data_IF_517483142503
#
_entry.id   IF_517483142503
#
_cell.length_a   1.000
_cell.length_b   1.000
_cell.length_c   1.000
_cell.angle_alpha   90.00
_cell.angle_beta   90.00
_cell.angle_gamma   90.00
#
_symmetry.space_group_name_H-M   'P 1'
#
loop_
_entity.id
_entity.type
_entity.pdbx_description
1 polymer ?
#
# COMPACT_ATOMS: atom_id res chain seq x y z
N UNK A 1 16.74 19.93 6.60
CA UNK A 1 16.99 19.63 5.04
C UNK A 1 16.62 18.66 4.92
N UNK A 2 15.66 17.70 4.48
CA UNK A 2 15.28 16.48 4.60
C UNK A 2 15.33 16.16 3.05
N UNK A 3 16.53 15.47 2.10
CA UNK A 3 16.89 15.29 0.96
C UNK A 3 15.84 14.21 0.55
N UNK A 4 15.13 15.21 0.09
CA UNK A 4 13.70 14.01 -0.78
C UNK A 4 14.25 13.50 -1.60
N UNK A 5 14.64 12.01 -1.90
CA UNK A 5 14.84 11.30 -2.85
C UNK A 5 13.78 11.50 -3.88
N UNK A 6 14.46 11.94 -4.97
CA UNK A 6 13.64 11.73 -5.66
C UNK A 6 13.05 10.81 -6.85
N UNK A 7 11.52 10.74 -6.93
CA UNK A 7 10.72 9.60 -7.04
C UNK A 7 11.35 8.55 -8.90
N UNK A 8 11.82 7.83 -8.61
CA UNK A 8 11.95 6.94 -9.90
C UNK A 8 10.30 7.62 -11.12
N UNK A 9 10.48 7.71 -12.46
CA UNK A 9 9.29 7.59 -13.01
C UNK A 9 8.50 6.75 -13.36
N UNK A 10 7.43 6.18 -13.90
CA UNK A 10 6.43 5.18 -14.27
C UNK A 10 7.56 3.91 -15.08
N UNK A 11 7.97 4.69 -15.62
CA UNK A 11 8.94 4.10 -16.83
C UNK A 11 9.63 3.44 -16.15
N UNK A 12 11.08 3.79 -15.64
CA UNK A 12 12.55 3.56 -14.92
C UNK A 12 11.88 2.54 -13.55
N UNK A 13 11.16 3.14 -13.19
CA UNK A 13 9.82 1.75 -12.04
C UNK A 13 10.05 0.66 -12.81
N UNK A 14 8.62 0.44 -13.42
CA UNK A 14 8.49 -0.76 -14.26
C UNK A 14 9.64 -1.67 -15.03
N UNK A 15 10.69 -0.61 -15.94
CA UNK A 15 11.66 -1.33 -16.25
C UNK A 15 12.40 -1.82 -15.11
N UNK A 16 12.51 -1.42 -13.83
CA UNK A 16 13.45 -1.98 -12.57
C UNK A 16 12.25 -3.19 -12.05
N UNK A 17 10.86 -3.24 -12.16
CA UNK A 17 10.33 -4.48 -11.77
C UNK A 17 10.10 -5.25 -12.63
N UNK A 18 10.14 -5.10 -14.27
CA UNK A 18 10.32 -6.47 -14.59
C UNK A 18 12.12 -7.25 -14.60
N UNK A 19 12.66 -6.45 -14.04
CA UNK A 19 14.22 -7.08 -14.12
C UNK A 19 14.17 -7.69 -12.53
N UNK A 20 13.37 -7.29 -11.47
CA UNK A 20 13.03 -7.38 -10.46
C UNK A 20 12.65 -9.19 -10.63
N UNK A 21 11.60 -8.96 -11.39
CA UNK A 21 10.45 -10.44 -11.51
C UNK A 21 11.26 -11.40 -12.40
N UNK A 22 11.87 -10.72 -13.66
CA UNK A 22 12.65 -11.92 -14.32
C UNK A 22 14.00 -12.54 -13.44
N UNK A 23 14.27 -11.73 -11.96
CA UNK A 23 15.70 -12.35 -11.72
C UNK A 23 15.28 -12.90 -10.22
N UNK A 24 14.17 -12.68 -9.81
CA UNK A 24 13.87 -12.86 -8.21
C UNK A 24 14.69 -11.94 -7.15
N UNK A 25 15.14 -11.22 -7.75
CA UNK A 25 16.48 -9.94 -7.29
C UNK A 25 15.38 -8.86 -6.71
N UNK A 26 14.82 -8.65 -5.64
CA UNK A 26 13.81 -7.58 -5.03
C UNK A 26 14.79 -6.67 -4.42
N UNK A 27 14.28 -5.46 -4.32
CA UNK A 27 14.94 -4.53 -3.93
C UNK A 27 14.77 -3.50 -2.68
N UNK A 28 13.30 -3.60 -2.30
CA UNK A 28 11.99 -3.46 -1.55
C UNK A 28 12.60 -4.04 -0.53
N UNK A 29 12.46 -3.82 1.23
CA UNK A 29 12.36 -4.74 2.42
C UNK A 29 11.31 -5.39 2.15
N UNK A 30 10.31 -4.81 2.09
CA UNK A 30 8.76 -5.31 1.79
C UNK A 30 8.79 -6.23 1.09
N UNK A 31 9.01 -6.25 -0.39
CA UNK A 31 9.42 -7.47 -1.35
C UNK A 31 10.18 -8.26 -1.12
N UNK A 32 11.25 -8.28 -0.56
CA UNK A 32 11.63 -9.10 -0.41
C UNK A 32 11.23 -10.25 0.63
N UNK A 33 10.41 -9.49 2.19
CA UNK A 33 10.09 -10.35 3.16
C UNK A 33 9.09 -11.13 2.41
N UNK A 34 8.05 -10.49 1.59
CA UNK A 34 6.86 -10.86 0.85
C UNK A 34 7.39 -12.32 0.16
N UNK A 35 8.47 -11.92 -0.77
CA UNK A 35 8.99 -13.27 -1.65
C UNK A 35 9.33 -14.60 -0.75
N UNK A 36 10.02 -14.17 0.68
CA UNK A 36 10.49 -15.33 1.31
C UNK A 36 9.27 -16.11 2.19
N UNK A 37 8.15 -15.43 2.41
CA UNK A 37 6.99 -15.67 2.89
C UNK A 37 6.30 -16.85 2.26
N UNK A 38 6.56 -15.85 1.14
CA UNK A 38 5.17 -16.54 -0.10
C UNK A 38 5.51 -17.45 -1.36
N UNK A 39 5.09 -18.04 -2.03
CA UNK A 39 5.42 -19.10 -3.32
C UNK A 39 5.20 -17.65 -4.23
N UNK A 40 5.98 -16.64 -4.88
CA UNK A 40 5.84 -16.47 -6.11
C UNK A 40 5.96 -17.24 -7.17
N UNK A 41 5.08 -17.17 -8.17
CA UNK A 41 4.98 -17.70 -9.57
C UNK A 41 5.84 -17.71 -10.51
N UNK A 42 5.22 -17.41 -11.69
CA UNK A 42 6.20 -17.15 -12.94
C UNK A 42 6.80 -15.39 -13.10
N UNK A 43 7.33 -15.05 -14.12
CA UNK A 43 7.85 -13.93 -13.97
C UNK A 43 6.59 -13.09 -14.63
N UNK A 44 5.85 -13.14 -15.08
CA UNK A 44 4.42 -12.24 -15.20
C UNK A 44 3.83 -12.42 -13.94
N UNK A 45 3.80 -12.89 -12.60
CA UNK A 45 2.54 -13.28 -11.63
C UNK A 45 3.78 -12.52 -11.04
N UNK A 46 5.27 -12.35 -10.69
CA UNK A 46 6.09 -12.00 -9.79
C UNK A 46 6.04 -10.80 -9.93
N UNK A 47 6.09 -9.96 -11.53
CA UNK A 47 5.83 -8.64 -11.99
C UNK A 47 4.51 -8.00 -11.82
N UNK A 48 3.38 -8.90 -11.72
CA UNK A 48 2.09 -7.91 -11.09
C UNK A 48 1.77 -7.76 -9.92
N UNK A 49 2.66 -8.70 -9.25
CA UNK A 49 2.65 -8.96 -7.58
C UNK A 49 3.57 -7.43 -6.97
N UNK A 50 4.82 -7.05 -7.71
CA UNK A 50 6.00 -6.42 -7.83
C UNK A 50 4.98 -4.82 -7.60
N UNK A 51 3.87 -4.72 -9.02
CA UNK A 51 3.56 -3.59 -9.12
C UNK A 51 2.03 -3.34 -8.23
N UNK A 52 1.44 -4.22 -7.89
CA UNK A 52 0.19 -4.48 -7.12
C UNK A 52 1.11 -3.28 -5.79
N UNK A 53 1.93 -4.40 -5.29
CA UNK A 53 2.71 -3.51 -3.89
C UNK A 53 3.48 -2.41 -3.90
N UNK A 54 4.05 -1.92 -5.01
CA UNK A 54 4.86 -0.35 -5.50
C UNK A 54 3.42 0.45 -5.22
N UNK A 55 2.27 0.36 -5.92
CA UNK A 55 0.67 1.28 -6.14
C UNK A 55 0.82 1.16 -4.29
N UNK A 56 0.42 0.01 -3.53
CA UNK A 56 0.11 0.28 -2.43
C UNK A 56 0.99 0.67 -1.10
N UNK A 57 2.32 0.85 -1.20
CA UNK A 57 3.38 1.45 -0.77
C UNK A 57 3.01 2.79 -0.91
N UNK A 58 2.80 2.95 -1.98
CA UNK A 58 2.93 4.59 -2.14
C UNK A 58 1.61 4.96 -1.75
N UNK A 59 0.32 4.63 -1.63
CA UNK A 59 -0.43 4.61 -1.18
C UNK A 59 -0.59 4.93 0.72
N UNK A 60 0.26 3.79 1.28
CA UNK A 60 0.68 3.92 2.70
C UNK A 60 1.28 5.32 2.98
N UNK A 61 2.41 5.36 2.10
CA UNK A 61 3.61 6.48 2.50
C UNK A 61 2.69 7.71 2.27
N UNK A 62 2.00 8.09 1.79
CA UNK A 62 1.14 9.53 1.80
C UNK A 62 0.31 9.15 2.27
N UNK A 63 -0.42 8.73 2.65
CA UNK A 63 -1.57 8.57 3.69
C UNK A 63 -1.06 8.76 5.43
N UNK A 64 0.20 8.02 5.73
CA UNK A 64 1.16 8.56 6.62
C UNK A 64 1.76 10.01 6.66
N UNK A 65 2.23 10.16 5.56
CA UNK A 65 2.79 11.55 5.12
C UNK A 65 1.75 12.73 5.46
N UNK A 66 0.52 12.43 4.96
CA UNK A 66 -0.93 12.94 5.36
C UNK A 66 -0.95 13.27 6.80
N UNK A 67 -0.33 12.47 7.78
CA UNK A 67 -0.76 12.46 9.15
C UNK A 67 -1.59 11.62 9.42
N UNK A 68 -1.74 10.23 8.57
CA UNK A 68 -2.80 9.56 9.11
C UNK A 68 -2.19 8.36 9.48
N UNK A 69 -3.00 7.74 10.60
CA UNK A 69 -2.63 6.32 10.76
C UNK A 69 -2.85 5.12 10.10
N UNK A 70 -2.42 3.71 9.78
CA UNK A 70 -3.23 2.38 9.02
C UNK A 70 -3.62 1.61 10.10
N UNK A 71 -4.96 0.79 9.80
CA UNK A 71 -5.59 -0.26 10.23
C UNK A 71 -5.46 -1.54 8.95
N UNK A 72 -4.77 -2.52 9.31
CA UNK A 72 -5.14 -3.42 8.06
C UNK A 72 -6.27 -4.69 8.75
N UNK A 73 -7.38 -5.12 7.89
CA UNK A 73 -8.32 -6.15 8.17
C UNK A 73 -8.47 -6.55 6.98
N UNK A 74 -8.19 -7.69 7.63
CA UNK A 74 -8.15 -8.69 6.29
C UNK A 74 -9.44 -9.65 5.72
N UNK A 75 -10.92 -9.34 6.68
CA UNK A 75 -11.99 -9.96 6.63
C UNK A 75 -12.06 -11.35 7.86
N UNK A 76 -11.33 -11.39 8.41
CA UNK A 76 -11.09 -12.43 9.64
C UNK A 76 -10.21 -11.59 10.93
N UNK A 77 -8.99 -11.07 10.41
CA UNK A 77 -8.58 -10.50 11.86
C UNK A 77 -8.02 -9.06 10.99
N UNK A 78 -7.47 -8.40 12.67
CA UNK A 78 -6.97 -6.82 12.13
C UNK A 78 -5.63 -7.23 12.83
N UNK A 79 -4.96 -7.60 11.36
CA UNK A 79 -2.96 -7.69 12.30
C UNK A 79 -2.78 -6.60 12.47
N UNK A 80 -2.98 -5.54 11.84
CA UNK A 80 -2.30 -4.07 12.12
C UNK A 80 -3.15 -2.64 12.73
N UNK A 81 -2.81 -2.49 13.65
CA UNK A 81 -4.13 -1.58 14.37
C UNK A 81 -3.06 0.21 14.53
N UNK A 82 -3.67 0.95 13.81
CA UNK A 82 -3.12 2.51 13.91
C UNK A 82 -1.64 2.68 13.34
N UNK A 83 -1.34 1.87 12.42
CA UNK A 83 0.49 2.01 12.64
C UNK A 83 0.58 3.50 11.91
N UNK A 84 1.38 4.16 12.15
CA UNK A 84 2.06 4.93 11.51
C UNK A 84 3.66 5.23 10.83
N UNK A 85 3.89 3.73 10.60
CA UNK A 85 5.11 3.75 9.73
C UNK A 85 4.72 2.59 9.34
N UNK A 86 5.19 3.35 7.77
CA UNK A 86 4.72 1.98 6.47
C UNK A 86 5.16 0.53 6.22
N UNK A 87 6.30 0.61 7.15
CA UNK A 87 7.54 -0.89 7.74
C UNK A 87 6.52 -1.58 8.14
N UNK A 88 5.42 -1.53 9.24
CA UNK A 88 4.91 -1.64 9.77
C UNK A 88 3.69 -2.72 8.88
N UNK A 89 2.93 -2.19 8.05
CA UNK A 89 1.80 -1.65 6.97
C UNK A 89 2.23 -2.69 6.27
N UNK A 90 3.07 -2.98 5.72
CA UNK A 90 3.21 -3.85 4.14
C UNK A 90 3.83 -5.21 3.99
N UNK A 91 4.23 -5.55 5.52
CA UNK A 91 3.98 -7.01 5.51
C UNK A 91 2.94 -8.04 5.84
N UNK A 92 1.86 -6.99 6.36
CA UNK A 92 0.31 -7.29 6.36
C UNK A 92 -0.32 -7.36 5.04
N UNK A 93 0.00 -7.02 4.17
CA UNK A 93 -0.37 -6.54 2.49
C UNK A 93 -0.57 -7.87 1.72
N UNK A 94 -1.03 -8.15 0.72
CA UNK A 94 -1.29 -9.19 -0.13
C UNK A 94 -0.93 -10.81 0.31
N UNK A 95 -2.04 -11.65 1.60
CA UNK A 95 -2.00 -12.31 2.33
C UNK A 95 -2.88 -12.83 1.43
N UNK A 96 -3.76 -12.31 1.24
CA UNK A 96 -5.94 -12.80 1.17
C UNK A 96 -6.27 -12.21 -0.55
N UNK A 97 -7.14 -12.64 -1.16
CA UNK A 97 -7.83 -11.97 -2.10
C UNK A 97 -8.01 -10.89 -2.18
N UNK A 98 -8.19 -10.13 -0.73
CA UNK A 98 -8.84 -9.31 -0.80
C UNK A 98 -8.93 -8.87 0.91
N UNK A 99 -8.35 -7.12 0.96
CA UNK A 99 -8.19 -6.37 2.15
C UNK A 99 -9.15 -5.29 2.27
N UNK A 100 -8.87 -4.84 3.49
CA UNK A 100 -9.03 -3.32 3.83
C UNK A 100 -7.79 -2.49 4.61
N UNK A 101 -7.59 -1.47 3.83
CA UNK A 101 -7.30 -0.32 4.59
C UNK A 101 -7.84 0.40 5.28
N UNK A 102 -7.73 0.70 6.39
CA UNK A 102 -8.44 1.41 7.19
C UNK A 102 -7.59 2.54 7.19
N UNK A 103 -8.50 3.74 7.19
CA UNK A 103 -7.48 5.29 7.31
C UNK A 103 -7.77 5.59 8.66
N UNK A 104 -7.14 6.12 9.49
CA UNK A 104 -7.02 6.48 10.37
C UNK A 104 -7.06 8.11 11.21
N UNK A 105 -7.53 8.63 11.90
CA UNK A 105 -6.91 10.23 12.35
C UNK A 105 -6.99 10.22 13.97
N UNK A 106 -6.32 10.99 14.23
CA UNK A 106 -6.17 11.09 15.44
C UNK A 106 -6.56 11.90 15.83
N UNK A 107 -7.82 11.71 17.03
CA UNK A 107 -8.18 12.17 18.64
C UNK A 107 -7.86 13.09 18.86
N UNK A 108 -8.57 14.24 18.72
CA UNK A 108 -8.12 15.35 20.05
C UNK A 108 -8.33 14.73 21.55
N UNK A 109 -7.36 14.95 22.32
CA UNK A 109 -7.53 14.44 23.79
C UNK A 109 -8.98 15.28 24.25
N UNK A 110 -9.93 14.34 24.48
CA UNK A 110 -10.75 14.91 25.13
C UNK A 110 -10.45 15.14 26.95
N UNK A 111 -10.94 16.19 27.85
CA UNK A 111 -10.56 16.11 28.83
C UNK A 111 -11.63 14.87 29.67
N UNK A 112 -13.22 15.19 28.84
CA UNK A 112 -13.95 14.14 29.63
C UNK A 112 -14.04 12.93 29.29
N UNK A 113 -13.09 12.43 28.31
CA UNK A 113 -13.11 10.90 28.12
C UNK A 113 -12.11 10.12 27.52
N UNK A 114 -11.42 10.01 28.60
CA UNK A 114 -9.95 9.14 29.09
C UNK A 114 -9.78 8.05 28.36
N UNK A 115 -11.30 7.29 27.88
CA UNK A 115 -11.23 5.81 28.11
C UNK A 115 -11.46 5.86 25.91
N UNK A 116 -11.53 6.73 25.16
CA UNK A 116 -12.13 7.02 24.32
C UNK A 116 -10.81 6.45 23.20
N UNK A 117 -11.11 5.32 22.24
CA UNK A 117 -9.86 5.67 21.24
C UNK A 117 -9.18 6.60 20.97
N UNK A 118 -7.64 6.65 20.60
CA UNK A 118 -6.81 7.65 20.82
C UNK A 118 -7.19 7.72 18.77
N UNK A 119 -7.90 6.96 17.83
CA UNK A 119 -7.71 7.08 16.57
C UNK A 119 -9.19 6.29 16.12
N UNK A 120 -9.51 7.62 15.30
CA UNK A 120 -10.98 7.24 14.44
C UNK A 120 -10.73 6.58 13.52
N UNK A 121 -11.61 5.50 12.47
CA UNK A 121 -11.78 5.59 11.41
C UNK A 121 -12.13 6.54 10.25
N UNK A 122 -11.72 7.48 9.26
CA UNK A 122 -12.13 8.71 8.59
C UNK A 122 -12.61 7.63 7.27
N UNK A 123 -11.48 6.90 6.78
CA UNK A 123 -12.10 6.53 5.37
C UNK A 123 -11.59 4.89 5.29
N UNK A 124 -11.51 4.17 4.06
CA UNK A 124 -11.46 3.14 3.47
C UNK A 124 -10.84 2.74 2.74
N UNK A 125 -10.23 1.97 2.42
CA UNK A 125 -9.73 1.55 0.66
C UNK A 125 -9.91 0.46 1.09
N UNK A 126 -10.38 -0.39 -0.39
CA UNK A 126 -10.35 -1.93 -0.56
C UNK A 126 -9.87 -1.85 -1.82
N UNK A 127 -8.49 -3.00 -1.17
CA UNK A 127 -7.92 -3.91 -2.04
C UNK A 127 -8.62 -5.29 -2.81
N UNK A 128 -8.54 -5.31 -3.76
CA UNK A 128 -8.41 -6.61 -4.66
C UNK A 128 -7.52 -6.66 -5.81
N UNK A 129 -6.80 -8.24 -4.91
CA UNK A 129 -5.64 -8.77 -5.96
C UNK A 129 -6.28 -9.87 -7.17
N UNK A 130 -5.07 -9.92 -7.87
CA UNK A 130 -5.41 -10.69 -9.32
C UNK A 130 -6.37 -10.63 -9.94
N UNK A 131 -7.12 -9.02 -10.16
CA UNK A 131 -7.29 -8.83 -11.05
C UNK A 131 -7.04 -8.32 -12.38
N UNK A 132 -7.53 -8.94 -13.76
CA UNK A 132 -6.80 -8.94 -15.03
C UNK A 132 -6.37 -7.27 -15.17
N UNK A 133 -4.61 -7.17 -15.03
CA UNK A 133 -4.23 -5.74 -14.54
C UNK A 133 -3.17 -5.32 -13.22
N UNK A 134 -3.08 -3.96 -13.05
CA UNK A 134 -2.13 -3.22 -12.63
C UNK A 134 -3.23 -2.57 -11.19
N UNK A 135 -4.85 -2.93 -11.27
CA UNK A 135 -5.38 -2.03 -10.45
C UNK A 135 -5.98 -2.92 -9.02
N UNK A 136 -4.83 -2.54 -8.30
CA UNK A 136 -5.30 -3.17 -6.71
C UNK A 136 -6.26 -2.74 -5.84
N UNK A 137 -6.18 -0.71 -6.38
CA UNK A 137 -7.08 -0.56 -5.51
C UNK A 137 -8.62 -0.43 -6.22
N UNK A 138 -9.59 -1.37 -5.45
CA UNK A 138 -10.55 -1.06 -6.14
C UNK A 138 -11.63 -0.07 -5.93
N UNK A 139 -11.79 0.17 -4.66
CA UNK A 139 -12.70 1.54 -3.98
C UNK A 139 -11.78 2.31 -3.32
N UNK A 140 -12.00 3.30 -2.93
CA UNK A 140 -11.95 4.25 -1.76
C UNK A 140 -13.00 5.19 -1.35
N UNK A 141 -12.87 5.56 0.26
CA UNK A 141 -13.68 7.28 0.58
C UNK A 141 -13.44 7.92 -0.32
N UNK A 142 -14.14 8.63 -0.70
CA UNK A 142 -14.09 9.82 -1.68
C UNK A 142 -12.96 11.14 -0.91
N UNK A 143 -12.72 11.29 0.66
CA UNK A 143 -12.31 11.98 1.28
C UNK A 143 -10.76 12.15 0.53
N UNK A 144 -10.60 10.67 0.21
CA UNK A 144 -8.61 10.02 0.15
C UNK A 144 -8.49 10.52 -1.04
N UNK A 145 -8.89 10.91 -2.01
CA UNK A 145 -9.20 11.29 -3.17
C UNK A 145 -7.34 12.33 -3.40
N UNK A 146 -7.15 13.52 -2.42
CA UNK A 146 -6.33 14.12 -2.30
C UNK A 146 -5.18 13.12 -1.90
N UNK A 147 -5.21 12.49 -0.91
CA UNK A 147 -3.72 11.86 -0.36
C UNK A 147 -3.48 10.33 -1.12
N UNK A 148 -4.43 10.35 -1.65
CA UNK A 148 -4.16 9.24 -2.89
C UNK A 148 -3.59 9.17 -4.29
N UNK A 149 -4.18 10.74 -4.98
CA UNK A 149 -3.53 11.11 -6.12
C UNK A 149 -2.06 10.06 -6.45
N UNK A 150 -1.16 10.52 -5.83
CA UNK A 150 0.23 10.19 -6.17
C UNK A 150 0.18 8.12 -6.33
N UNK A 151 -0.26 7.34 -5.73
CA UNK A 151 -0.96 6.26 -6.13
C UNK A 151 -1.96 6.08 -7.17
N UNK A 152 -2.94 6.64 -6.95
CA UNK A 152 -3.44 6.53 -8.68
C UNK A 152 -3.28 7.31 -10.22
N UNK A 153 -1.97 8.33 -9.79
CA UNK A 153 -0.93 8.51 -10.82
C UNK A 153 -0.17 7.86 -11.47
N UNK A 154 0.62 6.74 -10.17
CA UNK A 154 0.95 6.06 -10.41
C UNK A 154 0.66 4.39 -11.04
N UNK A 155 -0.41 4.53 -10.14
CA UNK A 155 -1.50 3.13 -11.02
C UNK A 155 -2.01 3.36 -12.73
N UNK A 156 -2.19 4.62 -12.65
CA UNK A 156 -2.45 4.91 -13.88
C UNK A 156 -1.52 5.21 -15.23
N UNK A 157 -0.50 5.24 -14.88
CA UNK A 157 0.72 5.80 -15.53
C UNK A 157 1.41 4.08 -16.19
N UNK A 158 1.21 3.44 -15.18
CA UNK A 158 1.75 1.83 -15.58
C UNK A 158 0.78 1.00 -16.08
N UNK A 159 -0.56 1.58 -15.99
CA UNK A 159 -1.62 0.32 -16.94
C UNK A 159 -1.33 0.92 -18.19
N UNK A 160 -0.47 2.37 -18.74
CA UNK A 160 -0.51 2.82 -20.22
C UNK A 160 0.29 1.88 -20.56
N UNK A 161 1.33 1.30 -19.48
CA UNK A 161 2.75 1.00 -20.15
C UNK A 161 2.72 -0.84 -20.17
N UNK A 162 1.26 -1.16 -19.89
CA UNK A 162 1.03 -2.77 -19.75
C UNK A 162 0.60 -3.37 -21.09
#
# INVERSE_FOLDING_TARGET
MTTQTQRPDAATLLASLRTQAATHVFTEPDDKAYAAAYEIGGDDVAQRILIERAIIRLAVQDLIGAGYAITIDDGKDTPVKSATQWERVMPHIGHCDEEWINVMERREESENDVTAPQWSRVGSIYLVYATNGCDVICNYTSDLERPLSGANDLAMALREML
#
